data_IF_405514035436
#
_entry.id   IF_405514035436
#
_cell.length_a   1.000
_cell.length_b   1.000
_cell.length_c   1.000
_cell.angle_alpha   90.00
_cell.angle_beta   90.00
_cell.angle_gamma   90.00
#
_symmetry.space_group_name_H-M   'P 1'
#
loop_
_entity.id
_entity.type
_entity.pdbx_description
1 polymer ?
#
# COMPACT_ATOMS: atom_id res chain seq x y z
N UNK A 1 -11.07 15.51 -1.39
CA UNK A 1 -9.90 14.85 -2.43
C UNK A 1 -9.46 15.88 -3.00
N UNK A 2 -8.04 15.74 -3.20
CA UNK A 2 -7.42 16.89 -4.11
C UNK A 2 -7.50 16.26 -5.35
N UNK A 3 -7.09 16.73 -6.33
CA UNK A 3 -7.03 16.52 -7.90
C UNK A 3 -6.28 16.75 -8.42
N UNK A 4 -5.28 17.02 -8.04
CA UNK A 4 -3.25 17.37 -8.39
C UNK A 4 -2.73 15.88 -7.84
N UNK A 5 -3.60 15.40 -6.72
CA UNK A 5 -2.12 14.10 -6.30
C UNK A 5 -3.61 13.26 -5.72
N UNK A 6 -4.59 13.14 -5.54
CA UNK A 6 -5.64 12.50 -4.61
C UNK A 6 -5.62 12.10 -3.22
N UNK A 7 -4.95 12.77 -2.56
CA UNK A 7 -5.05 12.85 -1.50
C UNK A 7 -5.93 13.36 -0.97
N UNK A 8 -6.68 12.71 -0.03
CA UNK A 8 -8.15 12.91 1.23
C UNK A 8 -7.83 13.53 2.16
N UNK A 9 -8.21 15.16 2.22
CA UNK A 9 -7.86 15.66 4.32
C UNK A 9 -9.39 15.94 4.18
N UNK A 10 -9.27 16.09 5.52
CA UNK A 10 -10.10 16.51 6.25
C UNK A 10 -10.48 17.93 6.22
N UNK A 11 -10.96 18.49 5.61
CA UNK A 11 -11.23 20.12 6.05
C UNK A 11 -12.14 20.46 7.44
N UNK A 12 -10.75 20.51 8.49
CA UNK A 12 -10.83 20.83 10.07
C UNK A 12 -11.64 21.99 10.34
N UNK A 13 -11.85 23.09 9.51
CA UNK A 13 -12.75 24.57 9.45
C UNK A 13 -14.05 24.45 9.45
N UNK A 14 -14.33 22.89 8.58
CA UNK A 14 -15.62 22.50 8.27
C UNK A 14 -16.31 21.67 8.86
N UNK A 15 -15.36 20.76 9.61
CA UNK A 15 -15.58 19.89 10.46
C UNK A 15 -16.51 20.15 12.02
N UNK A 16 -17.57 19.47 12.06
CA UNK A 16 -18.60 19.73 12.69
C UNK A 16 -18.35 18.54 14.06
N UNK A 17 -17.94 17.83 13.93
CA UNK A 17 -17.28 16.94 15.29
C UNK A 17 -18.46 15.47 15.05
N UNK A 18 -19.05 15.57 14.17
CA UNK A 18 -20.77 14.56 14.59
C UNK A 18 -19.85 12.91 14.68
N UNK A 19 -18.39 12.59 14.05
CA UNK A 19 -18.31 11.12 14.38
C UNK A 19 -18.09 10.14 13.37
N UNK A 20 -19.84 10.65 12.07
CA UNK A 20 -20.61 9.67 11.77
C UNK A 20 -19.45 9.09 10.64
N UNK A 21 -18.48 10.08 10.33
CA UNK A 21 -17.66 8.97 9.21
C UNK A 21 -16.71 8.01 10.00
N UNK A 22 -16.10 8.48 11.42
CA UNK A 22 -15.55 7.45 12.09
C UNK A 22 -16.18 5.88 12.35
N UNK A 23 -17.18 6.28 12.27
CA UNK A 23 -18.38 5.04 12.86
C UNK A 23 -18.66 4.37 11.25
N UNK A 24 -18.72 5.10 10.18
CA UNK A 24 -18.71 4.49 8.75
C UNK A 24 -18.21 4.14 7.97
N UNK A 25 -16.32 4.68 8.52
CA UNK A 25 -15.11 4.19 8.05
C UNK A 25 -14.88 2.47 8.00
N UNK A 26 -15.22 1.46 6.88
CA UNK A 26 -15.42 0.20 6.99
C UNK A 26 -13.58 -0.13 7.17
N UNK A 27 -12.91 0.56 6.65
CA UNK A 27 -11.46 0.38 7.22
C UNK A 27 -10.83 0.88 8.52
N UNK A 28 -11.84 1.40 9.63
CA UNK A 28 -11.68 2.34 10.16
C UNK A 28 -10.45 2.65 10.76
N UNK A 29 -9.60 3.91 9.99
CA UNK A 29 -9.00 4.61 9.70
C UNK A 29 -9.23 6.40 9.91
N UNK A 30 -10.51 6.53 10.10
CA UNK A 30 -10.89 7.80 10.50
C UNK A 30 -10.80 7.79 11.84
N UNK A 31 -9.86 8.85 12.68
CA UNK A 31 -9.81 9.12 14.06
C UNK A 31 -10.95 10.82 14.65
N UNK A 32 -11.03 10.41 15.77
CA UNK A 32 -11.52 11.70 16.64
C UNK A 32 -10.51 12.46 17.28
N UNK A 33 -10.17 13.81 17.18
CA UNK A 33 -9.63 14.49 17.93
C UNK A 33 -10.39 15.21 19.33
N UNK A 34 -10.41 14.69 20.33
CA UNK A 34 -10.81 15.53 21.66
C UNK A 34 -10.39 16.35 22.20
N UNK A 35 -9.44 17.38 21.57
CA UNK A 35 -9.00 18.37 21.85
C UNK A 35 -9.44 19.27 21.18
N UNK A 36 -9.29 19.15 19.93
CA UNK A 36 -9.89 19.45 19.09
C UNK A 36 -11.09 19.98 18.40
N UNK A 37 -12.08 18.65 18.99
CA UNK A 37 -13.47 18.67 18.13
C UNK A 37 -13.52 18.07 17.24
N UNK A 38 -12.28 17.36 16.36
CA UNK A 38 -12.92 17.25 14.68
C UNK A 38 -12.47 15.86 14.76
N UNK A 39 -13.05 15.18 13.42
CA UNK A 39 -12.38 14.07 13.16
C UNK A 39 -10.83 14.03 11.92
N UNK A 40 -10.08 13.91 12.43
CA UNK A 40 -8.92 13.50 11.74
C UNK A 40 -8.25 11.89 11.27
N UNK A 41 -7.56 11.89 9.95
CA UNK A 41 -7.26 10.85 9.11
C UNK A 41 -5.76 11.13 8.70
N UNK A 42 -4.96 9.89 8.58
CA UNK A 42 -3.92 10.00 8.22
C UNK A 42 -3.92 11.10 6.65
N UNK A 43 -3.07 12.37 6.71
CA UNK A 43 -2.95 13.35 5.58
C UNK A 43 -1.88 12.95 4.19
N UNK A 44 -1.44 11.66 4.53
CA UNK A 44 -0.23 10.94 3.52
C UNK A 44 0.95 12.10 3.47
N UNK A 45 1.27 12.70 5.05
CA UNK A 45 2.29 13.67 4.98
C UNK A 45 2.43 15.26 4.05
N UNK A 46 1.17 15.62 3.66
CA UNK A 46 1.39 16.28 2.41
C UNK A 46 2.36 17.48 2.11
N UNK A 47 2.43 18.06 3.74
CA UNK A 47 3.69 19.24 3.93
C UNK A 47 5.19 18.44 3.22
N UNK A 48 5.28 17.14 3.52
CA UNK A 48 6.32 16.38 2.89
C UNK A 48 6.73 16.23 1.27
N UNK A 49 5.35 15.84 1.27
CA UNK A 49 5.09 15.60 -0.64
C UNK A 49 4.99 16.90 -1.15
N UNK A 50 4.53 17.68 -0.68
CA UNK A 50 4.64 19.10 -1.55
C UNK A 50 6.63 19.41 -1.63
N UNK A 51 7.13 19.13 -0.57
CA UNK A 51 9.01 19.82 -0.98
C UNK A 51 9.35 18.29 -1.19
N UNK A 52 8.96 17.44 -2.01
CA UNK A 52 9.07 16.02 -2.76
C UNK A 52 10.33 15.57 -2.09
N UNK A 53 9.70 15.21 -0.99
CA UNK A 53 10.10 14.24 0.41
C UNK A 53 9.10 13.35 1.06
N UNK A 54 9.94 11.66 0.88
CA UNK A 54 8.54 10.76 1.13
C UNK A 54 8.41 11.05 2.32
N UNK A 55 6.56 10.26 2.52
CA UNK A 55 5.79 10.24 4.25
C UNK A 55 7.26 9.87 5.08
N UNK A 56 6.81 10.32 6.11
CA UNK A 56 7.66 9.61 7.29
C UNK A 56 7.57 8.10 7.37
N UNK A 57 6.43 7.63 7.32
CA UNK A 57 6.42 6.34 7.76
C UNK A 57 6.77 5.22 6.44
N UNK A 58 7.20 6.13 5.37
CA UNK A 58 7.92 5.32 4.59
C UNK A 58 9.12 5.09 4.48
N UNK A 59 9.74 6.64 4.79
CA UNK A 59 11.25 7.03 4.80
C UNK A 59 11.54 6.14 5.86
N UNK A 60 11.50 6.00 6.85
CA UNK A 60 11.53 5.46 8.12
C UNK A 60 10.96 3.76 8.31
N UNK A 61 11.13 3.20 7.39
CA UNK A 61 10.33 1.87 7.33
C UNK A 61 11.44 1.14 7.13
N UNK A 62 12.41 0.35 8.33
CA UNK A 62 13.17 -0.49 8.46
C UNK A 62 13.21 -1.57 7.19
N UNK A 63 12.10 -2.31 7.40
CA UNK A 63 11.69 -3.39 6.04
C UNK A 63 11.78 -2.94 4.60
N UNK A 64 11.65 -1.73 4.72
CA UNK A 64 11.23 -1.00 3.11
C UNK A 64 10.43 -1.37 2.65
N UNK A 65 9.06 -1.67 3.23
CA UNK A 65 7.91 -2.34 2.99
C UNK A 65 6.91 -1.40 2.32
N UNK A 66 7.13 -0.11 2.69
CA UNK A 66 5.95 1.06 2.33
C UNK A 66 7.02 1.92 1.13
N UNK A 67 6.02 1.54 0.02
CA UNK A 67 6.17 1.88 -1.37
C UNK A 67 5.19 3.81 -1.43
N UNK A 68 5.99 4.43 -2.14
CA UNK A 68 5.00 5.40 -2.34
C UNK A 68 5.23 5.94 -4.39
N UNK A 69 4.42 6.43 -4.57
CA UNK A 69 4.39 7.00 -6.11
C UNK A 69 3.20 7.21 -6.54
N UNK A 70 3.34 7.66 -7.78
CA UNK A 70 2.59 7.76 -8.61
C UNK A 70 1.49 7.22 -9.32
N UNK A 71 0.11 6.64 -9.34
CA UNK A 71 -0.03 5.76 -10.02
C UNK A 71 -0.53 6.12 -11.56
N UNK A 72 -0.57 7.14 -11.97
CA UNK A 72 -0.13 7.39 -13.32
C UNK A 72 1.17 7.74 -14.14
N UNK A 73 2.44 7.24 -13.52
CA UNK A 73 3.83 7.77 -13.81
C UNK A 73 3.72 5.71 -14.15
N UNK A 74 4.60 5.69 -15.16
CA UNK A 74 4.81 4.19 -16.31
C UNK A 74 5.65 3.64 -15.31
N UNK A 75 6.91 4.84 -15.45
CA UNK A 75 8.05 3.79 -14.75
C UNK A 75 8.26 3.99 -13.53
N UNK A 76 7.47 4.34 -12.93
CA UNK A 76 7.04 4.32 -11.26
C UNK A 76 6.93 2.77 -10.84
N UNK A 77 7.45 2.55 -9.56
CA UNK A 77 6.95 1.55 -8.73
C UNK A 77 5.56 0.99 -8.91
N UNK A 78 5.07 2.05 -8.16
CA UNK A 78 4.20 1.91 -7.79
C UNK A 78 2.63 1.31 -8.74
N UNK A 79 3.07 2.52 -10.14
CA UNK A 79 2.16 1.81 -11.48
C UNK A 79 2.56 0.48 -12.02
N UNK A 80 3.72 0.06 -11.90
CA UNK A 80 4.28 -1.18 -12.07
C UNK A 80 3.44 -2.29 -10.94
N UNK A 81 3.49 -2.14 -10.06
CA UNK A 81 2.69 -2.84 -9.11
C UNK A 81 1.73 -3.04 -9.22
N UNK A 82 1.07 -1.85 -9.37
CA UNK A 82 -0.47 -2.25 -9.17
C UNK A 82 -1.01 -2.18 -10.94
N UNK A 83 -0.64 -1.78 -12.04
CA UNK A 83 -1.12 -1.79 -12.82
C UNK A 83 0.14 -3.05 -13.75
N UNK A 84 1.01 -2.98 -14.49
CA UNK A 84 2.12 -3.79 -15.17
C UNK A 84 2.03 -5.08 -14.46
N UNK A 85 1.95 -5.40 -13.24
CA UNK A 85 2.43 -6.47 -12.73
C UNK A 85 1.24 -7.26 -11.60
N UNK A 86 0.41 -6.31 -11.56
CA UNK A 86 -1.20 -6.36 -10.76
C UNK A 86 -1.25 -7.19 -9.91
N UNK A 87 0.39 -7.41 -9.09
CA UNK A 87 0.11 -7.64 -7.73
C UNK A 87 -0.19 -6.93 -6.51
N UNK A 88 -0.10 -5.63 -6.46
CA UNK A 88 -0.83 -5.10 -5.61
C UNK A 88 -2.11 -4.72 -5.27
N UNK A 89 -2.86 -5.34 -4.52
CA UNK A 89 -4.55 -5.48 -4.78
C UNK A 89 -4.87 -4.31 -3.48
N UNK A 90 -6.51 -3.81 -3.66
CA UNK A 90 -6.70 -2.82 -2.95
C UNK A 90 -7.16 -3.69 -1.33
N UNK A 91 -7.69 -3.41 -0.38
CA UNK A 91 -7.97 -4.07 0.96
C UNK A 91 -9.48 -3.90 0.44
N UNK A 92 -10.58 -4.72 1.08
CA UNK A 92 -12.28 -4.87 0.47
C UNK A 92 -12.52 -3.78 -0.62
N UNK A 93 -12.22 -5.02 -1.92
CA UNK A 93 -12.65 -4.27 -3.55
C UNK A 93 -14.03 -4.43 -2.68
N UNK A 94 -14.42 -5.33 -2.24
CA UNK A 94 -16.15 -5.34 -2.34
C UNK A 94 -17.05 -4.46 -1.82
N UNK A 95 -16.18 -2.97 -1.50
CA UNK A 95 -16.44 -1.81 -0.95
C UNK A 95 -16.84 -0.81 -1.70
N UNK A 96 -16.15 -1.08 -3.17
CA UNK A 96 -16.25 -0.24 -4.18
C UNK A 96 -15.93 1.27 -3.98
N UNK A 97 -15.09 1.29 -2.49
CA UNK A 97 -14.57 2.94 -2.23
C UNK A 97 -13.46 3.38 -2.88
N UNK A 98 -12.51 2.36 -3.90
CA UNK A 98 -11.49 3.24 -4.46
C UNK A 98 -10.03 3.65 -3.84
N UNK A 99 -9.96 2.90 -2.73
CA UNK A 99 -8.96 3.60 -1.93
C UNK A 99 -7.52 3.67 -2.75
N UNK A 100 -6.82 4.90 -2.18
CA UNK A 100 -5.06 4.74 -2.89
C UNK A 100 -4.10 4.21 -2.22
N UNK A 101 -4.59 3.02 -1.54
CA UNK A 101 -3.47 2.18 -0.75
C UNK A 101 -4.09 0.74 -1.23
N UNK A 102 -2.82 -0.20 -1.35
CA UNK A 102 -2.62 -1.05 -2.17
C UNK A 102 -1.36 -1.89 -1.15
N UNK A 103 -1.99 -3.02 -1.24
CA UNK A 103 -1.27 -4.19 -0.48
C UNK A 103 -0.46 -5.26 -1.47
N UNK A 104 0.90 -5.56 -1.44
CA UNK A 104 1.35 -6.75 -2.17
C UNK A 104 1.19 -7.90 -1.07
N UNK A 105 0.37 -9.30 -1.40
CA UNK A 105 0.14 -10.37 -0.72
C UNK A 105 1.78 -11.10 -0.12
N UNK A 106 1.72 -11.28 1.42
CA UNK A 106 2.56 -11.91 1.97
C UNK A 106 2.99 -13.49 1.33
N UNK A 107 4.25 -13.86 1.16
CA UNK A 107 4.69 -15.13 0.59
C UNK A 107 4.86 -15.82 1.78
N UNK A 108 3.45 -16.29 2.79
CA UNK A 108 3.79 -16.96 3.85
C UNK A 108 4.31 -18.14 4.32
N UNK A 109 5.38 -18.03 5.25
CA UNK A 109 6.14 -19.06 5.48
C UNK A 109 5.31 -20.48 5.81
N UNK A 110 5.61 -21.52 5.73
CA UNK A 110 4.53 -22.81 6.22
C UNK A 110 4.82 -22.88 7.33
N UNK A 111 3.07 -23.54 8.22
CA UNK A 111 2.85 -23.34 9.31
C UNK A 111 3.64 -24.78 9.51
N UNK A 112 3.91 -24.52 10.91
CA UNK A 112 4.89 -25.63 11.80
C UNK A 112 3.93 -26.52 12.58
N UNK A 113 4.30 -27.96 12.23
CA UNK A 113 3.11 -28.90 13.20
C UNK A 113 4.20 -28.60 14.95
N UNK A 114 3.20 -29.80 15.67
CA UNK A 114 3.68 -29.78 17.15
C UNK A 114 4.94 -30.05 17.71
N UNK A 115 5.52 -30.35 16.75
CA UNK A 115 7.41 -30.68 16.48
C UNK A 115 7.92 -29.75 16.02
N UNK A 116 7.26 -28.63 15.95
CA UNK A 116 8.29 -27.15 14.87
C UNK A 116 8.89 -27.96 13.64
N UNK A 117 8.12 -28.08 12.67
CA UNK A 117 8.57 -29.09 11.83
C UNK A 117 7.57 -28.13 10.31
N UNK A 118 8.12 -28.08 9.65
CA UNK A 118 7.25 -27.33 8.30
C UNK A 118 6.49 -28.20 7.82
N UNK A 119 5.17 -27.82 7.65
CA UNK A 119 3.74 -28.29 6.74
C UNK A 119 3.46 -27.69 5.32
N UNK A 120 3.05 -28.61 5.13
CA UNK A 120 2.61 -28.18 3.44
C UNK A 120 1.42 -27.15 3.78
N UNK A 121 0.95 -26.28 4.58
CA UNK A 121 0.10 -25.50 4.59
C UNK A 121 0.62 -24.21 4.81
N UNK A 122 0.59 -23.08 4.56
CA UNK A 122 0.87 -21.69 4.62
C UNK A 122 0.35 -20.87 5.99
N UNK A 123 1.39 -19.87 6.45
CA UNK A 123 0.86 -19.90 7.60
C UNK A 123 -0.54 -19.18 8.08
N UNK A 124 -0.54 -18.22 6.78
CA UNK A 124 -1.57 -17.63 6.31
C UNK A 124 -2.49 -18.13 5.81
N UNK A 125 -3.54 -18.63 6.17
CA UNK A 125 -4.47 -19.08 4.98
C UNK A 125 -4.48 -18.61 3.72
N UNK A 126 -5.27 -18.70 2.66
CA UNK A 126 -4.88 -17.89 1.47
C UNK A 126 -6.77 -17.77 1.65
N UNK A 127 -7.49 -18.39 1.97
CA UNK A 127 -8.81 -18.14 2.30
C UNK A 127 -9.13 -16.60 2.86
N UNK A 128 -8.48 -16.88 4.32
CA UNK A 128 -8.35 -15.24 4.90
C UNK A 128 -7.54 -14.19 4.11
N UNK A 129 -7.06 -14.78 3.23
CA UNK A 129 -6.08 -13.42 2.53
C UNK A 129 -7.60 -12.98 1.25
N UNK A 130 -8.06 -14.18 0.73
CA UNK A 130 -8.71 -13.88 -0.17
C UNK A 130 -10.49 -13.05 0.40
N UNK A 131 -10.85 -13.19 1.78
CA UNK A 131 -11.11 -12.31 2.38
C UNK A 131 -11.47 -11.02 2.48
N UNK A 132 -9.88 -10.79 2.64
CA UNK A 132 -9.12 -9.03 2.71
C UNK A 132 -9.20 -8.45 1.46
N UNK A 133 -8.97 -9.59 0.23
CA UNK A 133 -8.26 -8.59 -0.97
C UNK A 133 -9.09 -8.88 -2.77
N UNK A 134 -9.77 -10.22 -2.20
CA UNK A 134 -10.60 -10.47 -3.41
C UNK A 134 -10.51 -11.83 -4.13
N UNK A 135 -11.11 -12.61 -4.66
CA UNK A 135 -10.74 -13.13 -5.45
C UNK A 135 -9.50 -13.72 -6.17
N UNK A 136 -8.85 -12.03 -6.69
CA UNK A 136 -7.35 -12.69 -7.38
C UNK A 136 -6.63 -13.00 -6.57
N UNK A 137 -6.47 -13.26 -4.92
CA UNK A 137 -5.17 -13.60 -4.51
C UNK A 137 -4.43 -14.57 -4.53
N UNK A 138 -5.02 -15.74 -5.18
CA UNK A 138 -4.05 -16.81 -5.96
C UNK A 138 -3.76 -16.82 -7.09
N UNK A 139 -4.00 -15.83 -8.05
CA UNK A 139 -3.73 -15.45 -9.67
C UNK A 139 -2.01 -14.61 -8.56
N UNK A 140 -2.21 -13.81 -7.85
CA UNK A 140 -1.10 -12.79 -7.36
C UNK A 140 -0.32 -13.80 -6.60
N UNK A 141 -0.43 -14.53 -5.48
CA UNK A 141 0.73 -15.61 -5.45
C UNK A 141 1.43 -16.39 -6.28
N UNK A 142 0.67 -17.06 -6.83
CA UNK A 142 1.20 -17.97 -8.30
C UNK A 142 2.27 -16.59 -8.47
N UNK A 143 1.99 -15.35 -9.45
CA UNK A 143 2.62 -14.97 -10.21
C UNK A 143 4.13 -14.15 -8.83
N UNK A 144 4.06 -14.20 -7.79
CA UNK A 144 5.19 -13.62 -6.75
C UNK A 144 5.96 -14.78 -6.77
N UNK A 145 5.18 -16.18 -6.61
CA UNK A 145 6.34 -17.45 -6.11
C UNK A 145 7.04 -17.68 -7.75
N UNK A 146 6.16 -17.71 -8.88
CA UNK A 146 7.22 -17.76 -9.96
C UNK A 146 8.46 -16.53 -10.06
N UNK A 147 8.33 -15.34 -9.87
CA UNK A 147 8.98 -14.38 -9.64
C UNK A 147 10.13 -14.81 -8.77
N UNK A 148 9.59 -15.08 -7.75
CA UNK A 148 10.53 -15.66 -6.73
C UNK A 148 11.50 -16.85 -6.68
N UNK A 149 10.95 -17.86 -7.63
CA UNK A 149 11.92 -18.59 -8.13
C UNK A 149 12.83 -18.17 -9.40
N UNK A 150 12.36 -17.83 -10.55
CA UNK A 150 13.36 -16.65 -10.81
C UNK A 150 14.75 -16.13 -10.21
N UNK A 151 14.06 -15.48 -9.19
CA UNK A 151 15.32 -14.93 -8.55
C UNK A 151 16.25 -15.79 -7.54
N UNK A 152 15.60 -17.02 -7.25
CA UNK A 152 16.39 -18.16 -6.63
C UNK A 152 17.35 -18.77 -7.57
N UNK A 153 16.92 -19.16 -9.03
CA UNK A 153 17.67 -19.35 -9.93
C UNK A 153 18.64 -18.63 -10.87
N UNK A 154 18.95 -17.46 -10.44
CA UNK A 154 19.50 -16.34 -10.71
C UNK A 154 19.66 -15.76 -12.10
N UNK A 155 17.98 -15.58 -12.17
CA UNK A 155 16.99 -15.38 -13.27
C UNK A 155 16.89 -13.63 -12.87
N UNK A 156 17.10 -12.79 -13.64
CA UNK A 156 17.10 -11.30 -12.88
C UNK A 156 15.46 -11.36 -13.25
N UNK A 157 14.80 -10.45 -12.07
CA UNK A 157 13.46 -10.30 -11.79
C UNK A 157 12.97 -8.91 -11.30
N UNK A 158 12.48 -8.08 -12.20
CA UNK A 158 12.52 -6.74 -11.78
C UNK A 158 11.26 -6.69 -10.39
N UNK A 159 10.36 -7.90 -10.46
CA UNK A 159 9.49 -7.68 -9.63
C UNK A 159 9.49 -7.45 -8.41
N UNK A 160 10.58 -8.65 -8.53
CA UNK A 160 11.38 -9.16 -7.07
C UNK A 160 12.39 -7.41 -6.49
N UNK A 161 13.12 -7.27 -7.59
CA UNK A 161 13.84 -6.00 -7.05
C UNK A 161 13.52 -4.74 -6.69
N UNK A 162 12.45 -4.29 -7.33
CA UNK A 162 11.17 -3.55 -6.90
C UNK A 162 10.61 -3.82 -5.49
N UNK A 163 10.54 -5.14 -5.03
CA UNK A 163 9.95 -5.44 -3.85
C UNK A 163 11.10 -5.36 -2.39
N UNK A 164 12.41 -5.88 -2.98
CA UNK A 164 13.54 -6.01 -2.28
C UNK A 164 14.21 -4.35 -1.75
N UNK A 165 13.46 -3.42 -2.45
CA UNK A 165 13.52 -2.15 -3.10
C UNK A 165 15.26 -1.63 -2.43
N UNK A 166 16.23 -2.58 -3.12
CA UNK A 166 17.63 -2.02 -3.15
C UNK A 166 18.18 -0.55 -3.32
N UNK A 167 17.50 -0.01 -4.48
CA UNK A 167 17.52 1.67 -4.21
C UNK A 167 16.24 2.10 -3.69
N UNK A 168 16.06 1.82 -2.57
CA UNK A 168 14.56 2.66 -2.27
C UNK A 168 14.89 4.21 -2.13
N UNK A 169 15.98 5.09 -2.20
CA UNK A 169 15.91 6.00 -2.66
C UNK A 169 15.39 6.61 -3.81
N UNK A 170 15.21 6.01 -4.52
CA UNK A 170 14.38 5.98 -6.15
C UNK A 170 12.91 5.68 -5.81
N UNK A 171 12.94 4.63 -5.08
CA UNK A 171 11.15 4.46 -5.09
C UNK A 171 10.78 5.55 -3.80
N UNK A 172 11.27 6.57 -3.80
CA UNK A 172 11.20 7.76 -2.76
C UNK A 172 11.27 8.98 -3.78
N UNK A 173 11.69 8.85 -4.98
CA UNK A 173 11.93 10.14 -5.86
C UNK A 173 10.67 11.12 -6.58
N UNK A 174 10.20 11.18 -5.24
CA UNK A 174 8.75 12.54 -5.91
C UNK A 174 9.42 13.45 -5.89
N UNK A 175 9.89 13.73 -7.54
CA UNK A 175 10.02 14.77 -8.05
C UNK A 175 9.07 15.90 -7.76
N UNK A 176 9.25 17.44 -7.72
CA UNK A 176 8.01 18.10 -7.86
C UNK A 176 7.57 18.45 -8.81
N UNK A 177 6.17 17.98 -8.70
CA UNK A 177 5.49 17.62 -9.85
C UNK A 177 5.82 19.71 -10.06
N UNK A 178 6.52 20.05 -11.16
CA UNK A 178 6.41 21.22 -11.98
C UNK A 178 4.64 21.55 -11.85
N UNK A 179 4.17 22.63 -10.58
CA UNK A 179 3.43 23.25 -10.81
C UNK A 179 3.18 24.15 -11.74
N UNK A 180 2.64 23.59 -13.00
CA UNK A 180 1.87 24.54 -13.96
C UNK A 180 1.11 25.61 -13.25
N UNK A 181 1.76 26.84 -12.65
CA UNK A 181 1.02 27.80 -12.40
C UNK A 181 0.02 28.46 -13.23
N UNK A 182 -1.25 28.18 -13.17
CA UNK A 182 -2.21 28.25 -14.27
C UNK A 182 -2.25 30.09 -13.48
#
# INVERSE_FOLDING_TARGET
KRDEDGIVLVDQDRCHGYRFCVEACPYKKVYFDPLRQVSTKCIFCLPRIEEGVAPACARQCPGRLRLVGYLDDEAGPIWKLVHKYRVALPLHPEFELGPNVFYVMPMSPPKLDAQGRPTDEPRIPTSYLVSLFGERVPEVLATLEAERAKRRSGEPSELMDLLIAYDWNQNFALGPRKREVL
#
